data_IF_004315120851
#
_entry.id   IF_004315120851
#
_cell.length_a   1.000
_cell.length_b   1.000
_cell.length_c   1.000
_cell.angle_alpha   90.00
_cell.angle_beta   90.00
_cell.angle_gamma   90.00
#
_symmetry.space_group_name_H-M   'P 1'
#
loop_
_entity.id
_entity.type
_entity.pdbx_description
1 polymer ?
#
# COMPACT_ATOMS: atom_id res chain seq x y z
N UNK A 1 -13.05 11.07 -19.84
CA UNK A 1 -12.97 10.09 -18.97
C UNK A 1 -12.68 10.24 -17.83
N UNK A 2 -13.04 10.13 -16.55
CA UNK A 2 -13.59 9.80 -15.31
C UNK A 2 -11.76 9.04 -14.81
N UNK A 3 -10.95 9.91 -14.65
CA UNK A 3 -10.35 8.88 -13.44
C UNK A 3 -11.19 7.50 -12.98
N UNK A 4 -10.94 6.47 -13.03
CA UNK A 4 -11.31 5.16 -12.24
C UNK A 4 -10.58 5.93 -10.84
N UNK A 5 -11.28 6.10 -10.04
CA UNK A 5 -11.50 6.20 -8.22
C UNK A 5 -11.21 4.60 -8.23
N UNK A 6 -10.28 4.49 -6.85
CA UNK A 6 -9.95 3.29 -6.08
C UNK A 6 -8.95 2.59 -6.78
N UNK A 7 -7.42 3.20 -7.07
CA UNK A 7 -6.19 2.76 -6.95
C UNK A 7 -4.98 3.50 -6.08
N UNK A 8 -4.97 2.67 -5.15
CA UNK A 8 -3.59 2.44 -4.22
C UNK A 8 -2.43 2.42 -4.97
N UNK A 9 -1.95 3.39 -5.84
CA UNK A 9 -1.18 2.82 -6.10
C UNK A 9 0.79 3.39 -5.48
N UNK A 10 0.82 4.34 -4.95
CA UNK A 10 1.49 4.67 -3.22
C UNK A 10 1.27 5.47 -2.20
N UNK A 11 2.06 4.54 -1.07
CA UNK A 11 2.20 5.04 0.22
C UNK A 11 1.86 6.61 0.41
N UNK A 12 0.62 6.67 0.57
CA UNK A 12 0.60 8.31 1.13
C UNK A 12 1.19 8.30 2.42
N UNK A 13 1.63 9.86 2.64
CA UNK A 13 2.39 10.44 3.76
C UNK A 13 1.99 10.78 4.65
N UNK A 14 1.30 10.57 6.12
CA UNK A 14 0.87 11.00 7.19
C UNK A 14 0.06 12.53 6.75
N UNK A 15 -1.38 12.35 7.09
CA UNK A 15 -1.19 14.04 6.19
C UNK A 15 -1.32 15.01 7.70
N UNK A 16 -1.34 14.94 8.88
CA UNK A 16 -0.99 15.10 9.66
C UNK A 16 0.44 15.63 10.03
N UNK A 17 0.72 16.73 10.80
CA UNK A 17 1.57 17.07 11.37
C UNK A 17 2.39 16.03 12.29
N UNK A 18 4.24 16.45 12.37
CA UNK A 18 4.14 15.14 13.59
C UNK A 18 4.81 16.05 14.52
N UNK A 19 3.87 15.67 16.16
CA UNK A 19 4.03 16.25 16.81
C UNK A 19 4.89 15.56 18.11
N UNK A 20 6.47 15.98 18.75
CA UNK A 20 6.82 15.45 19.58
C UNK A 20 6.86 15.87 20.96
N UNK A 21 5.93 15.03 21.60
CA UNK A 21 5.69 15.37 23.30
C UNK A 21 6.63 14.55 24.37
N UNK A 22 7.07 15.62 25.06
CA UNK A 22 7.82 15.27 26.20
C UNK A 22 7.56 14.49 27.16
N UNK A 23 6.82 13.26 26.60
CA UNK A 23 6.50 11.88 27.60
C UNK A 23 6.92 10.73 26.96
N UNK A 24 7.00 9.94 28.12
CA UNK A 24 7.47 8.66 27.84
C UNK A 24 6.84 8.04 26.97
N UNK A 25 7.58 7.31 25.87
CA UNK A 25 6.60 6.38 24.89
C UNK A 25 5.95 5.26 25.72
N UNK A 26 4.62 4.72 25.55
CA UNK A 26 4.05 3.28 26.16
C UNK A 26 4.84 2.49 24.98
N UNK A 27 5.32 2.25 23.48
CA UNK A 27 5.80 1.40 22.93
C UNK A 27 7.30 1.82 22.95
N UNK A 28 7.81 2.25 23.80
CA UNK A 28 9.95 1.80 23.38
C UNK A 28 10.20 2.18 25.16
N UNK A 29 10.63 1.45 25.51
CA UNK A 29 10.86 1.38 27.27
C UNK A 29 11.92 2.41 27.79
N UNK A 30 12.78 3.13 26.90
CA UNK A 30 13.82 4.07 27.03
C UNK A 30 13.58 5.17 26.09
N UNK A 31 12.34 5.34 25.66
CA UNK A 31 12.32 6.71 24.90
C UNK A 31 11.33 7.46 25.84
N UNK A 32 11.58 8.90 26.04
CA UNK A 32 11.96 9.51 27.05
C UNK A 32 10.62 10.72 26.44
N UNK A 33 10.18 10.61 25.40
CA UNK A 33 9.29 11.55 24.24
C UNK A 33 9.01 10.60 23.43
N UNK A 34 6.94 11.01 23.02
CA UNK A 34 6.28 10.07 22.28
C UNK A 34 6.55 11.52 20.97
N UNK A 35 6.49 10.37 19.59
CA UNK A 35 5.85 11.00 18.47
C UNK A 35 4.55 10.66 18.10
N UNK A 36 3.68 11.43 18.25
CA UNK A 36 2.29 12.16 17.96
C UNK A 36 2.08 12.14 16.16
N UNK A 37 1.21 11.75 15.68
CA UNK A 37 0.48 12.83 14.70
C UNK A 37 -0.74 13.57 15.55
N UNK A 38 -0.48 14.98 14.98
CA UNK A 38 -1.08 16.08 15.67
C UNK A 38 -2.74 16.42 15.17
N UNK A 39 -3.44 16.92 15.40
CA UNK A 39 -4.82 17.63 14.51
C UNK A 39 -4.53 18.58 13.33
N UNK A 40 -3.21 19.09 13.18
CA UNK A 40 -3.18 20.13 11.89
C UNK A 40 -2.58 19.23 11.24
N UNK A 41 -3.44 19.31 9.96
CA UNK A 41 -2.80 19.09 8.67
C UNK A 41 -1.56 20.00 8.21
N UNK A 42 -0.78 18.71 7.11
CA UNK A 42 0.15 19.36 6.72
C UNK A 42 0.06 20.46 5.70
N UNK A 43 0.75 21.08 5.28
CA UNK A 43 0.37 21.92 3.87
C UNK A 43 0.47 21.32 2.56
N UNK A 44 1.14 20.00 2.21
CA UNK A 44 1.20 19.26 1.67
C UNK A 44 -0.21 18.55 1.36
N UNK A 45 -0.56 17.92 2.36
CA UNK A 45 -2.30 17.32 2.35
C UNK A 45 -3.37 18.54 1.92
N UNK A 46 -3.09 19.63 2.30
CA UNK A 46 -4.20 20.52 1.73
C UNK A 46 -4.03 20.85 0.50
N UNK A 47 -2.97 21.00 -0.12
CA UNK A 47 -2.40 21.26 -1.64
C UNK A 47 -2.99 20.10 -2.31
N UNK A 48 -3.39 18.69 -2.11
CA UNK A 48 -3.80 18.00 -2.32
C UNK A 48 -5.41 17.53 -2.16
N UNK A 49 -6.08 19.21 -1.76
CA UNK A 49 -7.24 18.61 -1.06
C UNK A 49 -7.82 17.30 -0.73
N UNK A 50 -7.39 17.74 0.62
CA UNK A 50 -7.62 15.94 1.70
C UNK A 50 -9.30 16.63 2.25
N UNK A 51 -9.14 17.77 1.80
CA UNK A 51 -10.50 18.36 2.73
C UNK A 51 -11.66 18.33 1.87
N UNK A 52 -11.59 17.73 1.12
CA UNK A 52 -12.29 16.88 -0.09
C UNK A 52 -12.67 15.47 -0.46
N UNK A 53 -11.74 14.78 0.04
CA UNK A 53 -11.18 13.66 0.10
C UNK A 53 -12.79 12.86 0.88
N UNK A 54 -12.95 11.71 0.34
CA UNK A 54 -13.77 10.68 1.18
C UNK A 54 -13.11 9.87 2.40
N UNK A 55 -13.19 10.00 3.48
CA UNK A 55 -12.69 9.00 4.42
C UNK A 55 -13.31 7.76 4.12
N UNK A 56 -12.48 6.54 3.97
CA UNK A 56 -12.83 5.37 4.05
C UNK A 56 -12.62 4.64 4.84
N UNK A 57 -13.30 3.74 5.48
CA UNK A 57 -12.54 2.86 6.69
C UNK A 57 -11.21 2.07 6.19
N UNK A 58 -9.88 2.03 6.87
CA UNK A 58 -8.65 1.18 6.98
C UNK A 58 -9.17 -0.33 6.99
N UNK A 59 -9.14 -0.72 5.92
CA UNK A 59 -9.27 -2.51 6.40
C UNK A 59 -7.54 -2.95 6.36
N UNK A 60 -7.63 -3.92 7.00
CA UNK A 60 -5.60 -4.43 7.74
C UNK A 60 -6.10 -5.54 6.81
N UNK A 61 -5.28 -6.03 5.55
CA UNK A 61 -5.25 -6.78 4.98
C UNK A 61 -4.08 -6.92 4.07
N UNK A 62 -4.42 -7.34 3.06
CA UNK A 62 -2.99 -7.51 1.84
C UNK A 62 -3.90 -6.85 0.62
N UNK A 63 -3.09 -6.14 0.11
CA UNK A 63 -3.11 -4.80 -1.04
C UNK A 63 -3.22 -6.04 -2.12
N UNK A 64 -4.51 -5.74 -3.41
CA UNK A 64 -4.43 -6.69 -4.30
C UNK A 64 -4.66 -5.75 -5.22
N UNK A 65 -4.36 -5.99 -6.44
CA UNK A 65 -4.45 -5.35 -8.08
C UNK A 65 -5.73 -6.43 -8.94
N UNK A 66 -6.49 -6.07 -9.40
CA UNK A 66 -6.86 -6.79 -10.52
C UNK A 66 -6.78 -6.39 -11.94
N UNK A 67 -5.66 -6.96 -12.65
CA UNK A 67 -5.56 -6.71 -13.92
C UNK A 67 -5.44 -7.75 -15.04
N UNK A 68 -5.43 -7.60 -16.46
CA UNK A 68 -5.04 -8.46 -17.59
C UNK A 68 -3.70 -9.15 -17.55
N UNK A 69 -3.66 -10.55 -17.47
CA UNK A 69 -2.77 -11.45 -17.22
C UNK A 69 -2.72 -12.34 -18.26
N UNK A 70 -2.02 -12.65 -19.57
CA UNK A 70 -2.48 -13.83 -20.41
C UNK A 70 -3.68 -13.69 -21.09
N UNK A 71 -4.51 -12.33 -21.23
CA UNK A 71 -5.27 -12.44 -22.24
C UNK A 71 -6.60 -12.20 -20.80
N UNK A 72 -6.42 -12.65 -19.99
CA UNK A 72 -7.51 -12.91 -18.69
C UNK A 72 -7.35 -11.89 -17.79
N UNK A 73 -8.95 -11.38 -17.08
CA UNK A 73 -8.63 -10.40 -15.50
C UNK A 73 -8.25 -11.67 -14.62
N UNK A 74 -7.36 -11.08 -14.07
CA UNK A 74 -6.58 -11.97 -13.33
C UNK A 74 -6.17 -11.32 -12.06
N UNK A 75 -5.67 -11.69 -10.58
CA UNK A 75 -5.40 -11.50 -9.51
C UNK A 75 -3.86 -11.30 -9.46
N UNK A 76 -3.22 -9.51 -8.74
CA UNK A 76 -2.53 -9.34 -8.91
C UNK A 76 -1.62 -9.00 -7.07
N UNK A 77 -0.82 -9.80 -6.66
CA UNK A 77 -0.53 -9.56 -5.25
C UNK A 77 0.70 -8.15 -5.73
N UNK A 78 0.31 -7.58 -4.31
CA UNK A 78 1.17 -6.47 -4.50
C UNK A 78 2.89 -7.13 -4.10
N UNK A 79 4.06 -6.67 -4.44
CA UNK A 79 5.42 -6.85 -4.22
C UNK A 79 6.35 -5.50 -4.81
N UNK A 80 6.53 -4.74 -4.01
CA UNK A 80 7.05 -3.60 -3.62
C UNK A 80 9.20 -4.00 -3.96
N UNK A 81 9.69 -3.69 -5.48
CA UNK A 81 10.80 -3.90 -5.18
C UNK A 81 12.11 -3.03 -4.30
N UNK A 82 12.42 -3.71 -3.46
CA UNK A 82 13.27 -2.86 -2.85
C UNK A 82 14.94 -3.00 -2.71
N UNK A 83 15.77 -2.32 -2.03
CA UNK A 83 17.24 -2.19 -1.96
C UNK A 83 17.42 -3.58 -1.99
N UNK A 84 18.60 -4.35 -2.10
CA UNK A 84 19.48 -5.20 -1.85
C UNK A 84 20.20 -4.57 -0.47
N UNK A 85 21.61 -5.31 -0.16
CA UNK A 85 22.21 -5.29 0.98
C UNK A 85 22.99 -4.39 0.45
N UNK A 86 23.49 -4.20 -0.78
CA UNK A 86 24.29 -3.12 -0.66
C UNK A 86 23.72 -1.82 -1.18
N UNK A 87 22.64 -1.77 -1.62
CA UNK A 87 21.70 -0.49 -2.10
C UNK A 87 21.45 0.11 -0.56
N UNK A 88 21.43 -1.25 0.71
CA UNK A 88 20.71 -0.26 1.93
C UNK A 88 21.83 0.07 2.74
N UNK A 89 23.09 -0.73 2.58
CA UNK A 89 24.64 0.02 2.97
C UNK A 89 24.81 1.31 2.58
N UNK A 90 24.28 1.55 1.02
CA UNK A 90 25.20 2.93 0.38
C UNK A 90 23.77 3.97 1.15
N UNK A 91 22.46 3.70 1.37
CA UNK A 91 21.62 4.33 1.78
C UNK A 91 21.77 5.03 3.25
N UNK A 92 21.98 3.70 4.30
CA UNK A 92 22.66 4.26 5.29
C UNK A 92 23.44 4.92 5.42
N UNK A 93 24.55 5.17 4.84
CA UNK A 93 25.73 6.01 4.79
C UNK A 93 25.55 7.08 4.55
N UNK A 94 24.31 7.40 3.34
CA UNK A 94 24.30 8.19 3.27
C UNK A 94 23.21 9.03 3.89
N UNK A 95 22.06 8.49 4.59
CA UNK A 95 21.75 8.79 5.87
C UNK A 95 22.24 9.78 6.98
N UNK A 96 23.44 8.85 7.30
CA UNK A 96 24.70 9.58 8.33
C UNK A 96 25.40 10.61 7.82
N UNK A 97 25.74 11.06 6.57
CA UNK A 97 26.54 11.74 6.34
C UNK A 97 25.44 13.38 6.08
N UNK A 98 24.03 12.28 5.69
CA UNK A 98 23.03 13.79 5.31
C UNK A 98 22.97 14.60 6.58
N UNK A 99 22.82 13.24 8.00
CA UNK A 99 22.51 13.93 9.58
C UNK A 99 23.75 14.65 9.56
N UNK A 100 24.88 14.75 9.18
CA UNK A 100 26.10 14.99 9.70
C UNK A 100 26.24 16.51 9.41
N UNK A 101 25.83 16.60 7.94
CA UNK A 101 26.07 17.88 7.12
C UNK A 101 24.63 18.48 7.85
N UNK A 102 23.81 17.96 7.94
CA UNK A 102 22.82 19.09 8.90
C UNK A 102 22.54 19.60 9.77
N UNK A 103 23.42 19.19 10.90
CA UNK A 103 23.95 19.64 12.09
C UNK A 103 25.62 20.54 11.88
N UNK A 104 26.07 20.80 10.91
CA UNK A 104 27.18 21.52 10.46
C UNK A 104 26.50 22.77 10.30
N UNK A 105 27.93 23.96 10.08
CA UNK A 105 27.73 25.24 9.75
C UNK A 105 26.54 25.22 7.78
N UNK A 106 26.42 23.95 7.08
CA UNK A 106 26.11 24.29 5.69
C UNK A 106 26.86 24.31 4.72
N UNK A 107 28.32 24.69 5.27
CA UNK A 107 29.25 25.06 4.18
C UNK A 107 29.80 24.24 3.25
N UNK A 108 29.40 22.84 3.55
CA UNK A 108 30.00 21.99 2.20
C UNK A 108 28.69 21.25 1.48
N UNK A 109 29.18 20.82 0.61
CA UNK A 109 28.12 20.60 -0.03
C UNK A 109 27.28 18.99 0.04
N UNK A 110 25.69 19.78 0.11
CA UNK A 110 24.78 18.55 0.66
C UNK A 110 25.07 17.61 0.05
N UNK A 111 25.36 16.32 0.80
CA UNK A 111 25.32 14.99 0.24
C UNK A 111 23.73 14.46 -0.80
N UNK A 112 24.43 13.87 -2.05
CA UNK A 112 23.23 13.18 -3.17
C UNK A 112 23.09 11.99 -3.03
N UNK A 113 22.86 11.03 -3.27
CA UNK A 113 22.43 9.45 -3.67
C UNK A 113 21.45 9.61 -4.50
N UNK A 114 22.41 8.88 -5.47
CA UNK A 114 21.98 8.61 -6.59
C UNK A 114 21.69 6.95 -6.75
N UNK A 115 20.61 6.15 -7.55
CA UNK A 115 20.82 5.03 -6.80
C UNK A 115 21.43 4.26 -8.49
N UNK A 116 21.99 3.42 -8.32
CA UNK A 116 22.34 2.44 -9.52
C UNK A 116 20.96 1.47 -9.64
N UNK A 117 20.31 1.76 -10.19
CA UNK A 117 19.17 0.75 -10.85
C UNK A 117 19.48 -0.91 -10.73
N UNK A 118 20.81 -1.10 -11.14
CA UNK A 118 20.91 -2.74 -11.49
C UNK A 118 21.60 -3.51 -10.33
N UNK A 119 22.39 -2.36 -9.74
CA UNK A 119 22.97 -2.65 -8.74
C UNK A 119 22.65 -2.52 -7.19
N UNK A 120 21.88 -1.73 -6.80
CA UNK A 120 21.11 -1.15 -5.45
C UNK A 120 20.01 -2.35 -5.10
N UNK A 121 19.46 -2.36 -5.80
CA UNK A 121 18.01 -2.98 -5.94
C UNK A 121 17.81 -5.17 -6.04
N UNK A 122 17.02 -5.36 -5.46
CA UNK A 122 16.94 -6.96 -5.70
C UNK A 122 16.06 -6.75 -7.17
N UNK A 123 16.39 -8.31 -7.49
CA UNK A 123 15.43 -8.49 -9.42
C UNK A 123 14.43 -8.97 -8.68
N UNK A 124 13.29 -8.24 -9.85
CA UNK A 124 11.84 -8.68 -9.77
C UNK A 124 11.80 -9.84 -10.77
N UNK A 125 10.42 -10.59 -10.29
CA UNK A 125 9.86 -11.87 -10.92
C UNK A 125 9.53 -11.33 -12.21
N UNK A 126 9.60 -12.48 -13.66
CA UNK A 126 9.55 -12.07 -14.88
C UNK A 126 8.50 -11.32 -15.61
N UNK A 127 7.26 -11.52 -14.74
CA UNK A 127 5.63 -10.61 -14.93
C UNK A 127 5.45 -9.48 -13.91
N UNK A 128 6.64 -9.27 -13.29
CA UNK A 128 6.29 -7.70 -12.40
C UNK A 128 6.30 -7.02 -12.96
N UNK A 129 4.93 -5.79 -12.77
CA UNK A 129 4.74 -4.67 -13.41
C UNK A 129 5.15 -3.70 -12.39
N UNK A 130 5.15 -2.07 -12.66
CA UNK A 130 5.39 -1.28 -11.38
C UNK A 130 4.07 -0.56 -11.22
N UNK A 131 3.76 -0.18 -10.54
CA UNK A 131 2.26 0.58 -9.92
C UNK A 131 2.21 1.73 -11.19
N UNK A 132 0.91 1.97 -10.99
CA UNK A 132 0.71 2.99 -12.36
C UNK A 132 1.33 4.59 -12.46
N UNK A 133 1.50 4.82 -10.73
CA UNK A 133 1.92 6.14 -10.52
C UNK A 133 3.33 6.45 -9.92
N UNK A 134 4.17 4.85 -10.38
CA UNK A 134 5.46 5.38 -10.58
C UNK A 134 6.19 5.95 -11.37
N UNK A 135 6.68 6.74 -11.29
CA UNK A 135 7.65 7.31 -12.26
C UNK A 135 8.74 6.34 -13.02
N UNK A 136 8.20 6.60 -14.82
CA UNK A 136 9.19 5.72 -15.64
C UNK A 136 10.19 6.88 -16.55
N UNK A 137 11.73 6.62 -16.23
CA UNK A 137 12.40 7.78 -16.69
C UNK A 137 14.09 6.44 -17.84
N UNK A 138 13.33 6.67 -18.70
CA UNK A 138 14.26 5.84 -19.67
C UNK A 138 14.05 4.42 -19.66
N UNK A 139 12.43 4.11 -19.46
CA UNK A 139 12.34 3.02 -19.50
C UNK A 139 11.95 1.88 -17.69
N UNK A 140 13.28 2.97 -17.03
CA UNK A 140 13.11 2.29 -15.77
C UNK A 140 12.19 3.07 -14.70
N UNK A 141 11.47 1.94 -14.06
CA UNK A 141 10.67 2.48 -12.82
C UNK A 141 11.44 2.74 -11.93
N UNK A 142 10.97 4.51 -11.55
CA UNK A 142 12.36 4.93 -10.15
C UNK A 142 11.51 4.54 -8.72
N UNK A 143 12.55 4.27 -7.91
CA UNK A 143 12.43 4.08 -6.41
C UNK A 143 11.85 5.54 -5.89
N UNK A 144 11.21 5.32 -4.86
CA UNK A 144 11.10 6.32 -3.92
C UNK A 144 11.59 6.66 -3.51
N UNK A 145 12.21 7.95 -2.15
CA UNK A 145 12.91 8.18 -1.64
C UNK A 145 13.72 7.46 -0.28
N UNK A 146 13.04 6.55 -0.10
CA UNK A 146 13.38 5.47 0.97
C UNK A 146 13.79 4.00 -0.12
N UNK A 147 13.96 4.24 -1.33
CA UNK A 147 14.27 3.12 -2.40
C UNK A 147 13.41 1.85 -2.21
N UNK A 148 12.19 2.23 -2.83
CA UNK A 148 11.06 1.52 -2.93
C UNK A 148 10.49 1.62 -4.38
N UNK A 149 10.21 0.67 -4.75
CA UNK A 149 9.69 1.35 -6.03
C UNK A 149 8.15 -0.10 -5.79
N UNK A 150 7.12 0.36 -5.44
CA UNK A 150 5.59 -0.36 -5.59
C UNK A 150 5.39 -1.02 -7.14
N UNK A 151 4.93 -2.34 -6.80
CA UNK A 151 4.75 -3.09 -8.04
C UNK A 151 3.72 -4.20 -7.54
N UNK A 152 3.59 -4.99 -8.79
CA UNK A 152 2.76 -6.12 -8.80
C UNK A 152 3.09 -7.08 -9.05
N UNK A 153 2.39 -8.49 -9.01
CA UNK A 153 3.43 -9.89 -9.74
C UNK A 153 1.71 -10.71 -9.43
N UNK A 154 1.35 -11.36 -10.60
CA UNK A 154 0.38 -12.02 -11.14
C UNK A 154 0.36 -13.17 -10.13
N UNK A 155 -0.81 -13.67 -9.81
CA UNK A 155 -0.87 -14.93 -8.34
C UNK A 155 -0.84 -15.85 -9.31
N UNK A 156 -0.24 -16.59 -9.11
CA UNK A 156 0.30 -17.92 -9.57
C UNK A 156 -0.55 -19.22 -8.88
N UNK A 157 -1.40 -19.85 -9.29
CA UNK A 157 -2.43 -20.85 -8.40
C UNK A 157 -1.18 -22.27 -7.61
N UNK A 158 -0.18 -22.02 -8.00
CA UNK A 158 1.14 -22.94 -7.36
C UNK A 158 1.83 -21.89 -6.42
N UNK A 159 2.03 -20.53 -6.20
CA UNK A 159 2.61 -20.13 -5.30
C UNK A 159 1.98 -20.62 -4.46
N UNK A 160 3.22 -20.99 -3.52
CA UNK A 160 3.31 -21.06 -2.04
C UNK A 160 3.34 -19.29 -0.66
N UNK A 161 3.81 -18.67 -1.70
CA UNK A 161 3.89 -17.73 -1.43
C UNK A 161 2.22 -16.57 -1.57
N UNK A 162 2.07 -16.99 -2.55
CA UNK A 162 0.73 -16.60 -2.67
C UNK A 162 -0.81 -16.71 -2.31
N UNK A 163 -0.51 -17.96 -1.80
CA UNK A 163 -1.79 -19.11 -1.58
C UNK A 163 -2.86 -18.63 -0.79
N UNK A 164 -2.41 -17.95 0.18
CA UNK A 164 -3.74 -17.06 0.45
C UNK A 164 -4.53 -16.26 -1.07
N UNK A 165 -4.09 -15.31 -1.99
CA UNK A 165 -4.71 -14.57 -2.79
C UNK A 165 -5.56 -15.59 -3.57
N UNK A 166 -4.79 -16.76 -3.84
CA UNK A 166 -5.18 -17.80 -5.27
C UNK A 166 -6.25 -18.53 -4.44
N UNK A 167 -6.58 -18.40 -2.87
CA UNK A 167 -7.56 -19.38 -2.19
C UNK A 167 -8.74 -18.51 -2.02
N UNK A 168 -8.61 -16.78 -2.26
CA UNK A 168 -9.71 -15.91 -2.43
C UNK A 168 -10.84 -15.64 -3.83
N UNK A 169 -9.97 -16.35 -4.67
CA UNK A 169 -10.57 -15.88 -6.44
C UNK A 169 -10.49 -17.19 -6.93
N UNK A 170 -11.73 -17.77 -7.81
CA UNK A 170 -11.21 -18.49 -9.00
C UNK A 170 -11.04 -18.42 -10.33
N UNK A 171 -9.49 -17.91 -10.45
CA UNK A 171 -8.80 -17.72 -11.52
C UNK A 171 -9.22 -18.36 -12.68
N UNK A 172 -9.69 -20.19 -12.77
CA UNK A 172 -10.28 -20.58 -13.59
C UNK A 172 -11.20 -19.65 -14.68
N UNK A 173 -12.09 -19.39 -13.81
CA UNK A 173 -13.85 -19.11 -14.03
C UNK A 173 -13.27 -17.33 -13.93
N UNK A 174 -12.21 -16.80 -13.29
CA UNK A 174 -12.08 -15.28 -13.10
C UNK A 174 -13.35 -14.59 -12.65
N UNK A 175 -13.59 -15.68 -11.23
CA UNK A 175 -14.51 -14.84 -10.37
C UNK A 175 -13.90 -14.74 -9.20
N UNK A 176 -14.08 -13.90 -8.10
CA UNK A 176 -14.02 -13.01 -6.92
C UNK A 176 -15.18 -13.03 -6.13
N UNK A 177 -14.78 -13.42 -4.65
CA UNK A 177 -16.23 -13.33 -3.39
C UNK A 177 -15.42 -11.74 -2.84
N UNK A 178 -16.60 -10.46 -3.19
CA UNK A 178 -16.03 -9.61 -3.28
C UNK A 178 -17.08 -9.11 -2.01
N UNK A 179 -16.86 -7.84 -0.82
CA UNK A 179 -18.00 -7.33 -0.28
C UNK A 179 -18.02 -5.85 -0.73
N UNK A 180 -19.06 -5.42 -0.30
CA UNK A 180 -19.42 -4.07 -0.54
C UNK A 180 -20.47 -3.61 0.01
N UNK A 181 -21.32 -2.53 -0.17
CA UNK A 181 -22.37 -2.23 0.65
C UNK A 181 -23.63 -2.60 0.49
N UNK A 182 -24.52 -3.11 1.00
CA UNK A 182 -25.83 -3.85 0.37
C UNK A 182 -26.98 -2.83 0.91
N UNK A 183 -27.96 -3.16 0.49
CA UNK A 183 -29.24 -2.14 1.04
C UNK A 183 -29.53 -1.64 2.22
N UNK A 184 -29.75 -0.40 2.15
CA UNK A 184 -29.92 0.08 3.72
C UNK A 184 -31.36 -0.58 3.80
N UNK A 185 -31.32 -1.44 5.50
CA UNK A 185 -32.72 -1.98 5.96
C UNK A 185 -32.74 -1.63 7.66
N UNK A 186 -33.47 -0.83 7.07
CA UNK A 186 -34.21 0.03 8.71
C UNK A 186 -32.95 0.74 9.17
N UNK A 187 -32.61 1.45 8.07
CA UNK A 187 -31.70 2.97 8.71
C UNK A 187 -30.35 2.49 9.06
N UNK A 188 -29.81 1.31 9.16
CA UNK A 188 -28.33 0.25 9.24
C UNK A 188 -27.79 0.21 7.85
N UNK A 189 -26.58 0.35 7.61
CA UNK A 189 -26.06 -0.30 6.61
C UNK A 189 -25.54 -1.43 6.70
N UNK A 190 -25.73 -2.39 6.15
CA UNK A 190 -24.97 -3.49 5.75
C UNK A 190 -24.16 -3.94 5.01
N UNK A 191 -23.37 -5.01 5.22
CA UNK A 191 -22.23 -5.41 4.06
C UNK A 191 -22.70 -6.43 3.24
N UNK A 192 -22.55 -6.78 2.20
CA UNK A 192 -22.99 -7.97 1.84
C UNK A 192 -21.82 -8.54 0.55
N UNK A 193 -21.66 -9.90 1.03
CA UNK A 193 -20.64 -10.58 -0.14
C UNK A 193 -21.30 -10.77 -0.98
N UNK A 194 -20.93 -10.93 -2.58
CA UNK A 194 -21.25 -11.10 -3.47
C UNK A 194 -20.33 -11.89 -4.60
N UNK A 195 -20.50 -12.88 -5.14
CA UNK A 195 -19.45 -13.14 -6.76
C UNK A 195 -19.73 -12.84 -7.64
N UNK A 196 -18.71 -12.00 -8.09
CA UNK A 196 -18.49 -11.11 -9.46
C UNK A 196 -17.41 -11.11 -9.92
N UNK A 197 -17.47 -11.36 -11.17
CA UNK A 197 -16.45 -11.42 -12.57
C UNK A 197 -15.07 -10.63 -12.01
N UNK A 198 -13.85 -11.10 -11.76
CA UNK A 198 -13.02 -10.00 -12.01
C UNK A 198 -13.17 -8.84 -13.40
N UNK A 199 -13.52 -9.37 -14.37
CA UNK A 199 -13.89 -8.69 -15.70
C UNK A 199 -14.44 -7.04 -14.76
N UNK A 200 -15.39 -7.38 -14.28
CA UNK A 200 -16.23 -5.80 -13.53
C UNK A 200 -15.11 -4.95 -12.41
N UNK A 201 -14.20 -5.56 -11.74
CA UNK A 201 -13.58 -4.86 -11.14
C UNK A 201 -12.26 -4.51 -12.10
N UNK A 202 -11.79 -4.59 -13.34
CA UNK A 202 -10.12 -4.36 -13.75
C UNK A 202 -10.37 -2.81 -13.92
N UNK A 203 -8.79 -2.98 -13.43
CA UNK A 203 -8.24 -2.08 -12.88
C UNK A 203 -8.07 -0.93 -11.43
N UNK A 204 -8.65 -1.86 -10.45
CA UNK A 204 -9.30 -1.27 -9.33
C UNK A 204 -8.10 -1.99 -8.45
N UNK A 205 -7.77 -1.30 -7.47
CA UNK A 205 -6.99 -1.71 -6.45
C UNK A 205 -8.37 -2.41 -5.20
N UNK A 206 -7.65 -3.35 -4.59
CA UNK A 206 -8.66 -4.03 -3.53
C UNK A 206 -8.03 -4.70 -2.55
N UNK A 207 -8.56 -4.99 -1.55
CA UNK A 207 -7.70 -5.53 -0.03
C UNK A 207 -8.14 -7.04 -0.16
N UNK A 208 -7.53 -7.69 0.69
CA UNK A 208 -7.59 -9.22 0.60
C UNK A 208 -8.28 -8.94 2.12
N UNK A 209 -8.90 -9.94 2.56
CA UNK A 209 -9.19 -9.63 4.43
C UNK A 209 -9.01 -11.44 4.37
N UNK A 210 -8.09 -11.65 5.20
CA UNK A 210 -8.21 -13.01 5.82
C UNK A 210 -9.42 -13.39 6.64
N UNK A 211 -9.80 -14.94 7.35
CA UNK A 211 -10.65 -15.25 7.98
C UNK A 211 -10.62 -15.00 9.35
N UNK A 212 -9.94 -14.16 10.27
CA UNK A 212 -9.60 -13.36 11.01
C UNK A 212 -9.68 -11.98 10.55
N UNK A 213 -10.64 -11.60 9.97
CA UNK A 213 -11.37 -10.31 10.05
C UNK A 213 -10.55 -9.49 11.43
N UNK A 214 -9.71 -8.65 11.79
CA UNK A 214 -9.54 -8.01 12.72
C UNK A 214 -10.11 -6.09 12.28
N UNK A 215 -11.34 -6.67 12.32
CA UNK A 215 -12.59 -5.76 11.98
C UNK A 215 -12.23 -4.95 12.83
N UNK A 216 -11.43 -4.06 12.70
CA UNK A 216 -11.86 -2.63 14.16
C UNK A 216 -12.25 -1.60 13.30
N UNK A 217 -13.61 -2.18 13.21
CA UNK A 217 -14.63 -1.19 13.75
C UNK A 217 -14.58 -1.21 15.57
N UNK A 218 -14.67 -0.50 15.76
CA UNK A 218 -14.49 -0.26 17.61
C UNK A 218 -16.26 -0.44 17.60
N UNK A 219 -16.71 -1.75 18.31
CA UNK A 219 -17.51 -2.60 18.60
C UNK A 219 -17.99 -4.16 17.42
N UNK A 220 -17.79 -4.94 17.92
CA UNK A 220 -18.58 -6.36 17.86
C UNK A 220 -17.85 -7.31 17.07
N UNK A 221 -18.03 -8.73 17.63
CA UNK A 221 -17.51 -9.87 17.13
C UNK A 221 -18.19 -10.30 15.80
N UNK A 222 -16.88 -10.94 14.79
CA UNK A 222 -17.62 -11.84 13.58
C UNK A 222 -17.01 -13.33 13.48
N UNK A 223 -17.87 -14.28 14.20
CA UNK A 223 -16.99 -15.73 13.61
C UNK A 223 -17.16 -15.85 12.68
N UNK A 224 -15.73 -16.47 12.26
CA UNK A 224 -15.55 -17.73 11.21
C UNK A 224 -15.98 -18.20 9.77
N UNK A 225 -15.85 -17.14 9.03
CA UNK A 225 -15.96 -18.27 7.26
C UNK A 225 -14.79 -17.86 6.45
N UNK A 226 -14.60 -17.94 5.29
CA UNK A 226 -13.19 -18.05 4.22
C UNK A 226 -12.39 -16.74 4.37
N UNK A 227 -11.46 -16.40 3.77
CA UNK A 227 -10.71 -15.19 3.49
C UNK A 227 -11.60 -14.14 2.22
N UNK A 228 -12.26 -13.14 1.99
CA UNK A 228 -12.78 -12.78 0.64
C UNK A 228 -11.90 -11.12 0.75
N UNK A 229 -12.36 -10.47 -0.92
CA UNK A 229 -11.73 -9.34 -0.92
C UNK A 229 -13.02 -8.16 -0.48
N UNK A 230 -12.35 -7.65 -0.12
CA UNK A 230 -13.02 -6.09 -0.09
C UNK A 230 -12.79 -4.93 -0.63
N UNK A 231 -13.32 -4.12 -1.44
CA UNK A 231 -12.85 -2.90 -2.46
C UNK A 231 -13.70 -1.47 -1.19
N UNK A 232 -13.06 -0.69 -1.07
CA UNK A 232 -13.29 0.51 -0.06
C UNK A 232 -14.31 1.43 -1.30
N UNK A 233 -15.49 1.32 -0.84
CA UNK A 233 -16.73 2.03 -1.38
C UNK A 233 -16.47 3.29 -1.62
N UNK A 234 -16.70 3.94 -2.70
CA UNK A 234 -15.97 5.02 -3.52
C UNK A 234 -17.88 5.84 -3.26
#
# INVERSE_FOLDING_TARGET
>A
MMDKCGKVQQKVSCVFETEILNEPSNKRQFQGYKVVASDVLKNTALLSDVTRSIATEKLDGTCVFIAEFKGRPWLWARLDRKPNKAGDKRFKQYRSSLQKWEQSSQDLPKPSLEWDMEKDFKQVPEHWIPASDVPIVNGHPQPDQNGHTPGWVPVEKTSRQYCWHASAVDLDRSLGLFMGQGEVVSGAHHLQIRVLPLQSVLGHTAELIGTHINANAYSREIQSRGPYVTFNST
#
